data_IF_924559368549
#
_entry.id   IF_924559368549
#
_cell.length_a   1.000
_cell.length_b   1.000
_cell.length_c   1.000
_cell.angle_alpha   90.00
_cell.angle_beta   90.00
_cell.angle_gamma   90.00
#
_symmetry.space_group_name_H-M   'P 1'
#
loop_
_entity.id
_entity.type
_entity.pdbx_description
1 polymer ?
#
# COMPACT_ATOMS: atom_id res chain seq x y z
N UNK A 1 38.09 5.30 5.47
CA UNK A 1 38.30 4.19 4.36
C UNK A 1 39.65 5.19 3.78
N UNK A 2 40.69 4.38 3.63
CA UNK A 2 41.79 5.02 2.32
C UNK A 2 42.25 4.21 1.01
N UNK A 3 41.95 5.13 0.09
CA UNK A 3 41.98 4.47 -1.31
C UNK A 3 43.19 5.06 -2.10
N UNK A 4 44.51 4.33 -2.92
CA UNK A 4 45.38 4.26 -3.35
C UNK A 4 45.45 3.37 -4.70
N UNK A 5 46.38 3.79 -5.66
CA UNK A 5 46.80 3.15 -7.01
C UNK A 5 48.23 3.33 -7.17
N UNK A 6 48.45 1.82 -7.32
CA UNK A 6 50.27 1.23 -7.81
C UNK A 6 50.51 0.71 -8.80
N UNK A 7 51.18 1.21 -9.88
CA UNK A 7 51.82 0.60 -10.71
C UNK A 7 52.83 -0.45 -10.51
N UNK A 8 52.93 -1.20 -11.07
CA UNK A 8 54.11 -2.49 -11.26
C UNK A 8 54.15 -3.30 -12.21
N UNK A 9 55.09 -4.22 -12.59
CA UNK A 9 55.45 -4.75 -13.33
C UNK A 9 54.27 -6.44 -13.29
N UNK A 10 54.51 -6.56 -12.12
CA UNK A 10 53.53 -7.53 -12.20
C UNK A 10 52.68 -7.58 -10.52
N UNK A 11 51.52 -8.68 -9.87
CA UNK A 11 51.00 -8.77 -9.19
C UNK A 11 51.63 -8.76 -7.67
N UNK A 12 52.79 -9.56 -8.03
CA UNK A 12 53.49 -10.01 -6.34
C UNK A 12 54.35 -8.51 -6.17
N UNK A 13 54.47 -7.67 -7.06
CA UNK A 13 55.40 -6.16 -6.56
C UNK A 13 54.15 -5.32 -6.31
N UNK A 14 53.42 -5.22 -6.58
CA UNK A 14 52.14 -4.66 -6.50
C UNK A 14 51.78 -4.98 -5.19
N UNK A 15 51.40 -5.97 -4.79
CA UNK A 15 51.20 -6.73 -3.28
C UNK A 15 52.27 -6.14 -2.23
N UNK A 16 52.93 -6.45 -2.49
CA UNK A 16 54.42 -6.11 -1.92
C UNK A 16 54.11 -4.54 -1.36
N UNK A 17 54.03 -3.63 -2.12
CA UNK A 17 53.84 -1.94 -1.90
C UNK A 17 52.32 -1.64 -1.29
N UNK A 18 51.62 -2.39 -1.66
CA UNK A 18 50.12 -1.99 -1.35
C UNK A 18 50.21 -2.53 0.33
N UNK A 19 50.74 -3.35 0.77
CA UNK A 19 51.24 -3.81 2.03
C UNK A 19 51.72 -2.85 2.72
N UNK A 20 53.12 -2.72 2.11
CA UNK A 20 53.86 -1.66 3.03
C UNK A 20 53.05 -0.27 3.04
N UNK A 21 52.17 -0.13 1.90
CA UNK A 21 51.75 1.57 2.38
C UNK A 21 50.23 1.28 2.99
N UNK A 22 49.38 0.20 2.69
CA UNK A 22 47.91 0.33 3.67
C UNK A 22 47.68 -0.92 4.33
N UNK A 23 48.44 -1.66 5.04
CA UNK A 23 49.02 -2.44 5.95
C UNK A 23 48.26 -4.03 5.20
N UNK A 24 48.46 -5.06 6.06
CA UNK A 24 48.18 -6.16 5.70
C UNK A 24 47.01 -6.33 5.54
N UNK A 25 45.79 -5.46 5.96
CA UNK A 25 44.34 -6.21 5.43
C UNK A 25 44.21 -5.18 3.99
N UNK A 26 45.13 -4.39 4.00
CA UNK A 26 44.51 -3.86 2.42
C UNK A 26 43.46 -5.10 0.99
N UNK A 27 42.08 -4.48 0.98
CA UNK A 27 41.45 -5.00 -0.10
C UNK A 27 41.76 -4.93 -1.49
N UNK A 28 42.07 -5.71 -2.67
CA UNK A 28 41.90 -5.16 -3.87
C UNK A 28 41.14 -4.52 -4.57
N UNK A 29 40.79 -3.72 -4.74
CA UNK A 29 39.35 -3.22 -5.49
C UNK A 29 39.92 -3.57 -6.84
N UNK A 30 40.35 -3.27 -7.79
CA UNK A 30 40.63 -3.40 -9.05
C UNK A 30 41.99 -3.41 -9.51
N UNK A 31 41.94 -4.34 -10.56
CA UNK A 31 43.36 -4.87 -11.38
C UNK A 31 43.22 -4.62 -12.98
N UNK A 32 43.71 -3.63 -13.63
CA UNK A 32 43.89 -3.45 -14.88
C UNK A 32 45.34 -3.72 -15.80
N UNK A 33 45.61 -4.30 -16.99
CA UNK A 33 47.10 -3.97 -17.75
C UNK A 33 47.11 -2.96 -18.56
N UNK A 34 47.92 -2.02 -18.16
CA UNK A 34 48.24 -0.65 -18.54
C UNK A 34 49.80 -0.71 -20.05
N UNK A 35 49.58 -0.08 -20.95
CA UNK A 35 50.67 0.16 -21.97
C UNK A 35 51.40 1.30 -21.63
N UNK A 36 53.00 1.15 -21.54
CA UNK A 36 53.48 1.78 -21.30
C UNK A 36 53.32 3.40 -22.26
N UNK A 37 52.79 4.39 -22.52
CA UNK A 37 53.12 5.78 -23.56
C UNK A 37 54.77 6.19 -23.58
N UNK A 38 54.87 6.35 -24.79
CA UNK A 38 55.87 6.74 -25.58
C UNK A 38 56.43 6.09 -26.84
N UNK A 39 57.30 7.28 -27.33
CA UNK A 39 57.45 7.45 -28.73
C UNK A 39 58.64 5.62 -29.49
N UNK A 40 58.84 5.25 -28.48
CA UNK A 40 59.00 3.81 -29.20
C UNK A 40 59.30 2.75 -28.03
N UNK A 41 57.31 2.35 -27.78
CA UNK A 41 56.67 1.33 -26.91
C UNK A 41 56.43 0.36 -27.11
N UNK A 42 56.65 -0.38 -28.77
CA UNK A 42 56.87 -1.70 -29.20
C UNK A 42 57.70 -2.41 -28.66
N UNK A 43 58.81 -2.08 -27.75
CA UNK A 43 59.08 -3.56 -26.88
C UNK A 43 59.39 -3.31 -25.79
N UNK A 44 58.36 -3.10 -24.88
CA UNK A 44 58.24 -2.44 -23.53
C UNK A 44 57.05 -3.89 -22.97
N UNK A 45 57.55 -4.05 -21.83
CA UNK A 45 56.27 -5.29 -21.11
C UNK A 45 55.71 -4.73 -20.62
N UNK A 46 53.90 -4.85 -21.10
CA UNK A 46 53.15 -4.26 -20.19
C UNK A 46 52.94 -4.14 -18.51
N UNK A 47 52.67 -3.33 -18.38
CA UNK A 47 52.55 -2.60 -16.52
C UNK A 47 51.13 -3.04 -16.23
N UNK A 48 50.95 -3.77 -14.65
CA UNK A 48 49.40 -3.90 -14.02
C UNK A 48 49.09 -2.41 -12.85
N UNK A 49 48.19 -1.76 -13.33
CA UNK A 49 47.38 -0.89 -12.03
C UNK A 49 46.70 -1.41 -11.55
N UNK A 50 46.89 -1.52 -10.03
CA UNK A 50 46.18 -2.33 -8.91
C UNK A 50 45.41 -1.14 -8.13
N UNK A 51 44.20 -1.19 -8.13
CA UNK A 51 43.71 -0.03 -6.70
C UNK A 51 43.50 -0.94 -5.46
N UNK A 52 44.37 0.07 -4.44
CA UNK A 52 43.36 -0.95 -2.83
C UNK A 52 43.34 0.11 -2.06
N UNK A 53 42.21 -0.57 -0.75
CA UNK A 53 41.63 -0.17 -0.13
C UNK A 53 42.15 -0.71 1.51
N UNK A 54 42.20 0.30 2.59
CA UNK A 54 41.67 -0.23 3.79
C UNK A 54 41.18 0.31 4.73
N UNK A 55 40.13 -0.44 5.19
CA UNK A 55 38.93 0.18 6.29
C UNK A 55 40.18 0.46 7.68
N UNK A 56 39.92 1.58 8.67
CA UNK A 56 40.10 1.90 9.74
C UNK A 56 40.10 1.26 10.76
N UNK A 57 40.46 0.86 11.72
CA UNK A 57 40.22 -0.35 12.79
C UNK A 57 39.53 0.07 13.51
N UNK A 58 39.64 1.58 13.87
CA UNK A 58 38.90 2.75 14.94
C UNK A 58 37.13 2.45 14.36
N UNK A 59 36.82 2.09 13.12
CA UNK A 59 35.40 1.66 13.14
C UNK A 59 34.91 0.96 13.59
N UNK A 60 35.54 -0.20 13.22
CA UNK A 60 35.32 -1.72 13.71
C UNK A 60 35.03 -2.26 14.58
N UNK A 61 35.64 -1.75 15.72
CA UNK A 61 35.80 -1.84 16.76
C UNK A 61 34.34 -1.04 17.83
N UNK A 62 33.98 0.34 17.14
CA UNK A 62 32.91 1.26 17.30
C UNK A 62 31.32 0.66 17.17
N UNK A 63 31.59 -0.14 15.52
CA UNK A 63 30.70 -1.12 15.19
C UNK A 63 30.12 -2.14 16.21
N UNK A 64 31.31 -3.20 16.86
CA UNK A 64 31.27 -4.25 17.38
C UNK A 64 30.66 -4.15 19.01
N UNK A 65 30.93 -2.69 19.34
CA UNK A 65 30.08 -2.23 20.17
C UNK A 65 28.45 -1.65 20.37
N UNK A 66 28.76 -1.58 19.31
CA UNK A 66 27.16 -1.03 18.77
C UNK A 66 26.06 -2.40 18.77
N UNK A 67 26.86 -3.15 17.87
CA UNK A 67 25.56 -4.72 17.73
C UNK A 67 26.01 -5.59 18.92
N UNK A 68 27.04 -5.31 20.02
CA UNK A 68 26.12 -6.18 20.92
C UNK A 68 25.91 -5.34 22.18
N UNK A 69 25.29 -4.25 22.37
CA UNK A 69 24.69 -3.58 22.98
C UNK A 69 23.73 -3.78 22.41
N UNK A 70 22.62 -3.57 20.86
CA UNK A 70 21.71 -3.53 20.91
C UNK A 70 21.49 -5.72 20.86
N UNK A 71 21.99 -6.39 20.23
CA UNK A 71 21.79 -7.43 20.80
C UNK A 71 21.47 -8.04 22.87
N UNK A 72 22.33 -7.42 23.24
CA UNK A 72 21.47 -7.15 24.74
C UNK A 72 20.55 -6.92 24.87
N UNK A 73 20.15 -5.32 24.39
CA UNK A 73 18.70 -4.71 24.32
C UNK A 73 17.73 -6.22 23.73
N UNK A 74 18.04 -6.19 22.89
CA UNK A 74 16.92 -7.50 22.46
C UNK A 74 16.77 -8.73 22.97
N UNK A 75 17.91 -9.11 23.46
CA UNK A 75 17.65 -10.44 24.46
C UNK A 75 16.60 -10.21 25.78
N UNK A 76 17.33 -8.63 26.64
CA UNK A 76 15.96 -8.07 27.54
C UNK A 76 14.71 -7.97 27.28
N UNK A 77 14.61 -7.63 25.92
CA UNK A 77 12.75 -7.82 25.52
C UNK A 77 12.27 -8.35 24.86
N UNK A 78 12.95 -9.60 24.64
CA UNK A 78 12.39 -11.29 24.44
C UNK A 78 12.70 -11.53 26.10
N UNK A 79 13.07 -11.44 26.95
CA UNK A 79 12.93 -12.17 28.28
C UNK A 79 11.70 -11.63 29.11
N UNK A 80 11.57 -10.25 28.45
CA UNK A 80 10.12 -9.69 28.92
C UNK A 80 9.23 -9.82 28.75
N UNK A 81 8.91 -10.08 27.15
CA UNK A 81 8.10 -11.08 26.45
C UNK A 81 7.48 -12.51 27.06
N UNK A 82 8.30 -12.86 27.03
CA UNK A 82 8.58 -14.75 27.80
C UNK A 82 7.77 -14.50 29.35
N UNK A 83 7.86 -13.45 29.68
CA UNK A 83 7.44 -13.53 31.25
C UNK A 83 6.26 -12.48 31.17
N UNK A 84 5.35 -11.85 30.44
CA UNK A 84 4.28 -11.55 30.31
C UNK A 84 3.52 -12.93 29.57
N UNK A 85 4.26 -13.34 28.38
CA UNK A 85 2.99 -14.70 28.26
C UNK A 85 3.02 -15.59 29.52
N UNK A 86 3.89 -15.64 30.17
CA UNK A 86 3.74 -16.50 31.57
C UNK A 86 2.64 -15.99 32.44
N UNK A 87 2.41 -14.69 32.30
CA UNK A 87 1.31 -13.73 33.32
C UNK A 87 0.11 -13.91 32.19
N UNK A 88 0.04 -14.06 31.27
CA UNK A 88 -1.65 -14.22 30.51
C UNK A 88 -1.48 -15.83 30.94
N UNK A 89 -0.45 -16.83 30.26
CA UNK A 89 -1.30 -18.25 30.99
C UNK A 89 -1.75 -18.35 32.15
N UNK A 90 -0.98 -17.51 33.45
CA UNK A 90 -1.69 -18.00 35.12
C UNK A 90 -2.74 -17.29 34.92
N UNK A 91 -3.26 -15.64 34.05
CA UNK A 91 -4.79 -15.26 34.35
C UNK A 91 -5.71 -16.17 33.20
N UNK A 92 -4.97 -16.79 32.42
CA UNK A 92 -5.93 -17.66 31.99
C UNK A 92 -6.14 -18.80 33.10
N UNK A 93 -5.38 -19.87 33.30
CA UNK A 93 -6.12 -20.74 34.01
C UNK A 93 -6.40 -19.72 35.23
N UNK A 94 -7.17 -18.92 35.97
CA UNK A 94 -6.87 -17.98 37.05
C UNK A 94 -8.30 -18.22 36.59
N UNK A 95 -9.26 -17.74 35.44
CA UNK A 95 -9.82 -17.48 34.49
C UNK A 95 -11.15 -18.73 34.55
N UNK A 96 -10.27 -19.56 33.69
CA UNK A 96 -10.88 -21.12 33.82
C UNK A 96 -11.08 -21.39 35.56
N UNK A 97 -10.55 -21.76 36.47
CA UNK A 97 -11.00 -21.94 37.70
C UNK A 97 -11.86 -20.79 37.90
N UNK A 98 -11.76 -19.68 38.08
CA UNK A 98 -13.27 -18.89 38.22
C UNK A 98 -14.44 -19.42 37.65
N UNK A 99 -14.30 -19.66 36.38
CA UNK A 99 -15.65 -20.03 35.28
C UNK A 99 -16.34 -21.11 36.11
N UNK A 100 -15.32 -22.44 36.79
CA UNK A 100 -15.57 -23.58 37.15
C UNK A 100 -16.38 -23.70 37.81
N UNK A 101 -15.90 -22.88 39.40
CA UNK A 101 -16.28 -22.10 40.57
C UNK A 101 -17.58 -21.41 40.47
N UNK A 102 -18.50 -20.95 39.11
CA UNK A 102 -19.30 -20.64 39.02
C UNK A 102 -19.86 -21.30 38.26
N UNK A 103 -19.95 -22.78 38.02
CA UNK A 103 -20.78 -23.29 37.15
C UNK A 103 -21.77 -24.22 37.99
N UNK A 104 -21.60 -24.51 39.32
CA UNK A 104 -22.71 -25.45 39.99
C UNK A 104 -23.56 -24.98 40.63
N UNK A 105 -23.88 -23.80 39.86
CA UNK A 105 -25.34 -23.37 40.07
C UNK A 105 -26.37 -22.81 38.55
N UNK A 106 -27.29 -23.79 38.44
CA UNK A 106 -28.11 -23.29 37.79
C UNK A 106 -27.61 -22.54 36.04
N UNK A 107 -27.27 -23.75 35.47
CA UNK A 107 -26.87 -23.64 33.63
C UNK A 107 -27.62 -23.43 32.87
N UNK A 108 -28.97 -23.36 32.90
CA UNK A 108 -29.77 -22.33 32.10
C UNK A 108 -30.05 -21.45 31.20
N UNK A 109 -30.39 -20.30 32.41
CA UNK A 109 -30.81 -18.96 32.97
C UNK A 109 -28.65 -18.51 32.47
N UNK A 110 -28.14 -18.49 33.25
CA UNK A 110 -26.87 -18.10 33.06
C UNK A 110 -26.07 -18.40 31.56
N UNK A 111 -26.51 -18.97 30.94
CA UNK A 111 -26.05 -19.26 29.42
C UNK A 111 -26.74 -17.92 28.40
N UNK A 112 -28.03 -17.99 28.74
CA UNK A 112 -28.48 -17.03 28.02
C UNK A 112 -28.13 -15.54 28.29
N UNK A 113 -28.02 -15.46 29.47
CA UNK A 113 -27.71 -14.10 29.76
C UNK A 113 -26.23 -13.64 29.56
N UNK A 114 -25.23 -14.81 29.25
CA UNK A 114 -24.03 -14.79 29.20
C UNK A 114 -23.49 -14.53 27.62
N UNK A 115 -24.85 -15.28 26.12
CA UNK A 115 -24.93 -14.83 25.34
C UNK A 115 -25.36 -13.45 24.91
N UNK A 116 -26.51 -13.21 25.67
CA UNK A 116 -27.07 -11.82 25.36
C UNK A 116 -25.84 -10.45 25.68
N UNK A 117 -25.51 -10.62 26.94
CA UNK A 117 -24.04 -9.99 27.13
C UNK A 117 -22.66 -9.96 25.78
N UNK A 118 -22.36 -11.33 25.49
CA UNK A 118 -21.39 -10.88 24.42
C UNK A 118 -22.17 -10.35 23.03
N UNK A 119 -22.66 -10.62 22.74
CA UNK A 119 -24.05 -10.11 21.39
C UNK A 119 -23.68 -8.47 21.93
N UNK A 120 -24.21 -8.05 22.71
CA UNK A 120 -24.04 -6.80 23.20
C UNK A 120 -22.44 -6.30 23.24
N UNK A 121 -21.51 -6.51 23.41
CA UNK A 121 -20.42 -6.74 23.01
C UNK A 121 -19.64 -6.49 22.25
N UNK A 122 -20.05 -7.33 21.24
CA UNK A 122 -19.55 -7.49 20.11
C UNK A 122 -20.14 -5.98 19.08
N UNK A 123 -21.44 -5.29 19.26
CA UNK A 123 -22.29 -4.37 19.06
C UNK A 123 -21.68 -3.08 19.40
N UNK A 124 -21.03 -3.39 20.01
CA UNK A 124 -20.22 -1.94 20.96
C UNK A 124 -18.91 -2.17 20.59
N UNK A 125 -18.35 -3.18 20.13
CA UNK A 125 -16.94 -3.46 19.43
C UNK A 125 -17.17 -2.97 17.91
N UNK A 126 -17.92 -3.30 17.50
CA UNK A 126 -18.10 -2.95 15.86
C UNK A 126 -18.72 -1.19 15.20
N UNK A 127 -19.43 -0.84 16.74
CA UNK A 127 -19.84 0.25 16.69
C UNK A 127 -18.04 1.46 16.93
N UNK A 128 -17.46 0.48 17.73
CA UNK A 128 -16.37 1.36 18.08
C UNK A 128 -15.24 1.05 17.21
N UNK A 129 -15.00 0.26 16.26
CA UNK A 129 -14.46 -0.11 14.88
C UNK A 129 -15.02 0.68 14.01
N UNK A 130 -15.92 2.01 13.92
CA UNK A 130 -16.49 2.49 13.58
C UNK A 130 -17.58 2.57 12.19
N UNK A 131 -17.84 1.35 12.18
CA UNK A 131 -19.08 0.31 11.43
C UNK A 131 -20.43 0.93 11.47
N UNK A 132 -21.42 1.58 10.63
CA UNK A 132 -22.81 2.18 10.87
C UNK A 132 -23.48 1.37 11.63
N UNK A 133 -24.86 1.72 12.28
CA UNK A 133 -25.81 0.74 13.21
C UNK A 133 -26.91 0.17 12.05
N UNK A 134 -26.74 0.33 11.20
CA UNK A 134 -27.71 0.11 10.24
C UNK A 134 -26.71 -1.55 9.48
N UNK A 135 -25.62 -1.43 9.15
CA UNK A 135 -24.83 -2.46 9.34
C UNK A 135 -24.67 -3.16 10.20
N UNK A 136 -24.76 -3.06 11.32
CA UNK A 136 -24.58 -3.88 12.63
C UNK A 136 -26.00 -4.97 12.66
N UNK A 137 -26.94 -4.25 12.60
CA UNK A 137 -28.64 -4.82 13.14
C UNK A 137 -28.39 -5.99 11.94
N UNK A 138 -28.12 -5.46 10.74
CA UNK A 138 -28.02 -6.92 9.56
C UNK A 138 -27.40 -7.68 10.24
N UNK A 139 -26.05 -7.66 10.42
CA UNK A 139 -24.91 -8.63 10.56
C UNK A 139 -25.62 -9.70 11.96
N UNK A 140 -26.35 -8.35 13.16
CA UNK A 140 -27.33 -9.47 13.49
C UNK A 140 -28.36 -9.72 13.55
N UNK A 141 -29.33 -9.74 12.48
CA UNK A 141 -30.81 -9.55 12.36
C UNK A 141 -31.08 -11.55 12.24
N UNK A 142 -29.37 -12.25 12.00
CA UNK A 142 -29.44 -13.64 11.33
C UNK A 142 -29.24 -14.35 12.22
N UNK A 143 -28.79 -14.07 13.32
CA UNK A 143 -28.18 -14.65 15.07
C UNK A 143 -29.01 -15.47 16.10
N UNK A 144 -30.43 -15.27 15.53
CA UNK A 144 -31.30 -15.33 16.28
C UNK A 144 -31.39 -17.30 16.57
N UNK A 145 -30.68 -18.00 16.77
CA UNK A 145 -30.18 -19.65 16.56
C UNK A 145 -29.09 -20.22 17.12
N UNK A 146 -28.41 -19.58 17.81
CA UNK A 146 -26.70 -20.02 17.53
C UNK A 146 -26.51 -20.50 18.75
N UNK A 147 -25.70 -21.87 19.04
CA UNK A 147 -25.62 -22.19 20.47
C UNK A 147 -24.41 -22.02 21.63
N UNK A 148 -23.66 -21.16 20.61
CA UNK A 148 -22.18 -20.97 21.17
C UNK A 148 -21.63 -19.67 20.69
N UNK A 149 -20.45 -19.02 21.41
CA UNK A 149 -19.93 -17.79 20.97
C UNK A 149 -18.87 -17.56 19.88
N UNK A 150 -18.16 -18.88 20.11
CA UNK A 150 -17.44 -19.35 18.54
C UNK A 150 -18.29 -18.88 17.39
N UNK A 151 -18.98 -19.40 17.27
CA UNK A 151 -20.33 -19.50 16.13
C UNK A 151 -20.70 -17.96 15.87
N UNK A 152 -20.52 -17.50 17.27
CA UNK A 152 -21.66 -16.35 16.76
C UNK A 152 -20.04 -15.35 15.82
N UNK A 153 -19.23 -15.42 16.54
CA UNK A 153 -17.64 -14.51 15.86
C UNK A 153 -17.59 -15.32 14.21
N UNK A 154 -17.55 -16.29 14.55
CA UNK A 154 -17.42 -16.58 12.82
C UNK A 154 -18.34 -16.75 12.23
N UNK A 155 -19.47 -16.48 12.71
CA UNK A 155 -20.73 -16.19 10.86
C UNK A 155 -20.70 -14.37 11.45
N UNK A 156 -20.60 -14.02 12.11
CA UNK A 156 -20.01 -12.42 12.14
C UNK A 156 -18.97 -12.05 10.77
N UNK A 157 -17.84 -12.80 11.11
CA UNK A 157 -16.66 -12.83 10.29
C UNK A 157 -17.46 -12.89 8.87
N UNK A 158 -17.91 -14.05 8.68
CA UNK A 158 -18.13 -14.46 6.86
C UNK A 158 -19.15 -13.64 6.88
N UNK A 159 -20.12 -13.03 7.34
CA UNK A 159 -20.87 -12.03 6.78
C UNK A 159 -20.53 -10.56 6.35
N UNK A 160 -19.41 -10.52 7.43
CA UNK A 160 -18.44 -9.26 6.83
C UNK A 160 -17.90 -9.59 5.85
N UNK A 161 -17.02 -10.84 5.61
CA UNK A 161 -16.39 -11.02 4.42
C UNK A 161 -17.00 -11.17 3.34
N UNK A 162 -18.76 -11.61 3.21
CA UNK A 162 -19.39 -11.78 1.98
C UNK A 162 -19.64 -10.39 1.80
N UNK A 163 -19.87 -9.61 2.55
CA UNK A 163 -20.39 -8.13 2.51
C UNK A 163 -18.76 -7.32 1.60
N UNK A 164 -17.82 -7.27 1.88
CA UNK A 164 -16.96 -7.19 1.40
C UNK A 164 -16.55 -7.70 0.12
N UNK A 165 -17.02 -9.34 -0.05
CA UNK A 165 -16.84 -9.32 -1.66
C UNK A 165 -15.29 -9.97 -2.15
N UNK A 166 -15.17 -9.68 -3.21
CA UNK A 166 -14.20 -10.25 -3.90
C UNK A 166 -13.86 -8.73 -4.61
N UNK A 167 -11.85 -9.04 -4.32
CA UNK A 167 -11.37 -7.74 -5.28
C UNK A 167 -11.41 -7.83 -6.52
N UNK A 168 -11.65 -7.10 -7.08
CA UNK A 168 -11.80 -6.06 -8.46
C UNK A 168 -10.92 -5.21 -8.98
N UNK A 169 -9.49 -5.97 -8.81
CA UNK A 169 -8.57 -5.13 -9.61
C UNK A 169 -8.43 -4.42 -11.54
N UNK A 170 -7.79 -4.20 -11.91
CA UNK A 170 -7.36 -3.93 -13.15
C UNK A 170 -7.54 -4.58 -13.83
N UNK A 171 -8.45 -4.90 -14.68
CA UNK A 171 -8.45 -6.23 -15.47
C UNK A 171 -8.04 -5.68 -17.59
N UNK A 172 -7.19 -6.50 -17.82
CA UNK A 172 -7.08 -6.09 -19.24
C UNK A 172 -7.45 -7.32 -20.22
N UNK A 173 -8.52 -6.86 -21.38
CA UNK A 173 -9.16 -7.41 -22.25
C UNK A 173 -8.90 -7.10 -23.26
N UNK A 174 -9.65 -7.53 -24.47
CA UNK A 174 -9.11 -6.87 -25.79
C UNK A 174 -9.03 -6.01 -26.07
N UNK A 175 -9.86 -4.71 -25.63
CA UNK A 175 -9.50 -3.83 -26.66
C UNK A 175 -8.09 -2.88 -25.82
N UNK A 176 -7.63 -2.21 -26.86
CA UNK A 176 -6.36 -1.42 -27.17
C UNK A 176 -6.44 0.24 -27.00
N UNK A 177 -5.69 1.01 -26.83
CA UNK A 177 -5.69 1.15 -25.26
C UNK A 177 -6.95 1.49 -24.60
N UNK A 178 -6.87 0.86 -23.46
CA UNK A 178 -8.13 0.66 -22.31
C UNK A 178 -7.88 1.63 -21.59
N UNK A 179 -8.99 2.32 -21.77
CA UNK A 179 -9.21 4.00 -21.13
C UNK A 179 -10.11 3.58 -19.42
N UNK A 180 -8.96 3.94 -18.77
CA UNK A 180 -9.58 4.14 -17.26
C UNK A 180 -9.10 5.54 -16.50
N UNK A 181 -10.42 5.39 -15.95
CA UNK A 181 -11.24 7.09 -15.07
C UNK A 181 -10.39 6.98 -13.79
N UNK A 182 -10.25 8.17 -13.46
CA UNK A 182 -9.55 8.39 -11.94
C UNK A 182 -10.59 9.01 -11.08
N UNK A 183 -12.12 9.08 -10.32
CA UNK A 183 -12.55 10.37 -9.92
C UNK A 183 -12.73 9.99 -8.03
N UNK A 184 -13.22 11.02 -7.85
CA UNK A 184 -13.39 11.39 -6.71
C UNK A 184 -13.04 12.77 -6.63
N UNK A 185 -13.12 12.93 -4.68
CA UNK A 185 -13.72 13.98 -4.46
C UNK A 185 -11.72 15.22 -3.98
N UNK A 186 -11.72 16.14 -3.60
CA UNK A 186 -10.59 16.90 -3.69
C UNK A 186 -9.81 16.19 -2.14
N UNK A 187 -8.32 16.42 -2.88
CA UNK A 187 -7.76 15.62 -1.52
C UNK A 187 -7.36 13.96 -1.20
N UNK A 188 -8.60 13.37 -2.09
CA UNK A 188 -8.50 12.28 -2.20
C UNK A 188 -7.24 11.34 -1.99
N UNK A 189 -6.21 11.78 -3.57
CA UNK A 189 -5.24 10.96 -3.96
C UNK A 189 -5.46 10.19 -5.09
N UNK A 190 -6.32 11.08 -6.01
CA UNK A 190 -5.70 10.70 -7.11
C UNK A 190 -4.73 10.06 -8.67
N UNK A 191 -3.97 11.55 -8.37
CA UNK A 191 -2.85 11.30 -9.01
C UNK A 191 -1.60 10.95 -8.61
N UNK A 192 -1.74 10.39 -7.30
CA UNK A 192 -1.16 9.84 -6.60
C UNK A 192 -0.81 8.21 -6.77
N UNK A 193 -2.78 7.72 -6.46
CA UNK A 193 -3.08 6.66 -6.44
C UNK A 193 -2.51 6.31 -8.89
N UNK A 194 -2.95 6.82 -9.19
CA UNK A 194 -2.49 6.96 -10.77
C UNK A 194 -0.96 6.43 -10.75
N UNK A 195 -0.36 7.25 -10.14
CA UNK A 195 1.46 7.32 -10.18
C UNK A 195 1.66 5.45 -9.59
N UNK A 196 1.11 4.96 -8.65
CA UNK A 196 1.30 3.84 -8.59
C UNK A 196 0.87 2.86 -8.88
N UNK A 197 -0.05 2.67 -9.53
CA UNK A 197 -0.86 1.68 -10.75
C UNK A 197 0.08 1.58 -11.86
N UNK A 198 0.07 2.97 -12.30
CA UNK A 198 1.04 2.97 -13.49
C UNK A 198 2.74 2.33 -13.11
N UNK A 199 2.87 2.55 -12.53
CA UNK A 199 4.47 1.88 -11.97
C UNK A 199 4.07 0.35 -11.47
N UNK A 200 2.90 0.08 -11.23
CA UNK A 200 2.63 -1.29 -10.88
C UNK A 200 2.35 -1.98 -12.34
N UNK A 201 1.40 -1.40 -13.22
CA UNK A 201 1.59 -1.89 -14.49
C UNK A 201 2.82 -1.62 -15.52
N UNK A 202 3.52 -0.87 -15.33
CA UNK A 202 4.94 -0.87 -16.19
C UNK A 202 5.92 -2.13 -16.10
N UNK A 203 6.31 -2.22 -14.09
CA UNK A 203 7.23 -2.79 -13.71
C UNK A 203 6.78 -4.19 -13.42
N UNK A 204 5.90 -4.65 -13.02
CA UNK A 204 5.05 -5.82 -12.63
C UNK A 204 4.37 -6.72 -13.91
N UNK A 205 3.60 -5.95 -14.65
CA UNK A 205 2.85 -6.47 -15.89
C UNK A 205 3.47 -5.76 -17.45
N UNK A 206 4.50 -5.20 -17.49
CA UNK A 206 5.03 -4.59 -18.97
C UNK A 206 4.51 -4.13 -19.32
N UNK A 207 3.17 -3.41 -18.98
CA UNK A 207 2.10 -2.73 -19.82
C UNK A 207 2.86 -1.46 -20.55
N UNK A 208 2.66 -0.93 -21.49
CA UNK A 208 3.03 0.44 -22.17
C UNK A 208 1.67 1.05 -21.48
N UNK A 209 2.02 1.81 -20.19
CA UNK A 209 1.09 3.19 -20.13
C UNK A 209 0.66 4.76 -20.49
N UNK A 210 -0.08 5.33 -20.93
CA UNK A 210 -0.41 6.84 -20.96
C UNK A 210 -0.70 7.53 -20.06
N UNK A 211 -0.74 8.90 -19.98
CA UNK A 211 -1.42 9.19 -18.79
C UNK A 211 -1.91 10.47 -19.57
N UNK A 212 -3.83 11.05 -18.98
CA UNK A 212 -4.05 11.87 -19.42
C UNK A 212 -4.19 12.98 -18.17
N UNK A 213 -4.44 14.16 -18.09
CA UNK A 213 -4.99 14.72 -17.10
C UNK A 213 -5.67 15.83 -17.62
N UNK A 214 -7.03 15.71 -17.07
CA UNK A 214 -8.10 16.78 -17.23
C UNK A 214 -8.30 17.89 -15.87
N UNK A 215 -7.30 17.39 -14.79
CA UNK A 215 -7.05 18.47 -13.86
C UNK A 215 -6.39 19.80 -13.94
N UNK A 216 -7.23 20.97 -14.74
CA UNK A 216 -7.11 22.12 -15.42
C UNK A 216 -6.94 22.93 -14.88
N UNK A 217 -7.36 22.68 -13.81
CA UNK A 217 -7.37 23.73 -12.26
C UNK A 217 -6.51 24.04 -11.34
N UNK A 218 -6.29 23.05 -11.53
CA UNK A 218 -4.75 23.03 -10.13
C UNK A 218 -3.88 22.85 -11.36
N UNK A 219 -3.04 24.50 -11.47
CA UNK A 219 -2.11 24.00 -11.86
C UNK A 219 -0.70 23.03 -11.74
N UNK A 220 -0.73 23.04 -10.12
CA UNK A 220 -0.01 22.30 -9.56
C UNK A 220 -0.19 20.33 -9.75
N UNK A 221 -1.20 20.31 -9.59
CA UNK A 221 -1.81 19.03 -10.45
C UNK A 221 -1.15 18.64 -11.43
N UNK A 222 -1.58 19.18 -12.64
CA UNK A 222 -0.30 18.58 -13.87
C UNK A 222 0.79 18.65 -14.12
N UNK A 223 1.67 19.63 -13.26
CA UNK A 223 3.29 19.49 -13.03
C UNK A 223 3.22 18.09 -12.20
N UNK A 224 2.52 18.11 -10.86
CA UNK A 224 2.86 16.80 -10.16
C UNK A 224 2.77 15.38 -11.47
N UNK A 225 1.51 14.93 -12.06
CA UNK A 225 1.61 14.12 -13.01
C UNK A 225 2.69 14.06 -13.80
N UNK A 226 3.30 15.40 -14.52
CA UNK A 226 3.90 15.34 -15.19
C UNK A 226 5.36 15.35 -15.17
N UNK A 227 5.51 15.53 -13.46
CA UNK A 227 6.95 15.05 -12.86
C UNK A 227 6.71 13.40 -12.79
N UNK A 228 5.98 13.05 -12.62
CA UNK A 228 5.64 11.20 -12.30
C UNK A 228 5.60 10.54 -13.61
N UNK A 229 5.24 11.45 -15.10
CA UNK A 229 5.33 10.63 -16.32
C UNK A 229 6.84 10.92 -16.34
N UNK A 230 7.62 11.95 -16.27
CA UNK A 230 8.86 12.32 -16.27
C UNK A 230 9.47 10.98 -16.13
N UNK A 231 9.39 11.01 -14.94
CA UNK A 231 10.26 9.97 -14.40
C UNK A 231 10.25 8.64 -14.75
N UNK A 232 8.94 8.57 -14.96
CA UNK A 232 8.13 6.66 -15.69
C UNK A 232 8.71 6.95 -17.10
N UNK A 233 8.91 7.94 -17.86
CA UNK A 233 9.08 8.11 -19.10
C UNK A 233 8.05 7.70 -19.55
N UNK A 234 6.77 8.04 -18.93
CA UNK A 234 5.45 8.03 -19.86
C UNK A 234 4.90 9.14 -20.41
N UNK A 235 4.10 8.93 -21.56
CA UNK A 235 4.02 10.28 -22.57
C UNK A 235 2.45 10.38 -21.78
N UNK A 236 2.46 11.46 -21.31
CA UNK A 236 1.24 12.88 -21.44
C UNK A 236 0.67 13.42 -21.93
N UNK A 237 -0.87 13.95 -21.80
CA UNK A 237 -1.38 14.81 -22.53
C UNK A 237 -2.55 15.58 -21.71
N UNK A 238 -2.51 16.80 -21.50
CA UNK A 238 -3.61 17.71 -20.98
C UNK A 238 -4.65 17.63 -21.72
N UNK A 239 -6.06 17.63 -21.35
CA UNK A 239 -7.33 17.84 -21.90
C UNK A 239 -8.01 18.94 -21.25
N UNK A 240 -8.22 20.11 -21.78
CA UNK A 240 -8.87 20.98 -21.34
C UNK A 240 -10.41 20.99 -21.89
N UNK A 241 -11.01 20.71 -22.87
CA UNK A 241 -12.00 21.09 -23.55
C UNK A 241 -12.66 19.54 -24.21
N UNK A 242 -13.39 19.24 -24.00
CA UNK A 242 -14.52 17.80 -24.38
C UNK A 242 -13.94 17.52 -25.61
N UNK A 243 -14.28 18.66 -26.93
CA UNK A 243 -13.93 18.38 -28.50
C UNK A 243 -12.94 17.98 -28.48
N UNK A 244 -11.67 18.67 -28.01
CA UNK A 244 -9.79 17.89 -28.04
C UNK A 244 -9.70 16.63 -27.62
N UNK A 245 -10.93 15.77 -27.16
CA UNK A 245 -10.54 14.11 -27.28
C UNK A 245 -10.11 13.38 -28.18
N UNK A 246 -10.71 13.40 -29.30
CA UNK A 246 -10.06 12.39 -30.30
C UNK A 246 -8.96 12.72 -31.03
N UNK A 247 -8.33 13.74 -31.17
CA UNK A 247 -6.94 14.04 -31.31
C UNK A 247 -6.16 13.98 -29.99
N UNK A 248 -6.28 14.33 -28.73
CA UNK A 248 -5.62 13.44 -27.81
C UNK A 248 -5.36 11.93 -27.66
N UNK A 249 -6.57 11.51 -27.86
CA UNK A 249 -6.51 10.09 -27.88
C UNK A 249 -5.74 9.22 -28.81
N UNK A 250 -5.91 9.70 -30.12
CA UNK A 250 -4.84 9.25 -31.07
C UNK A 250 -3.68 9.00 -30.72
N UNK A 251 -2.94 10.12 -29.61
CA UNK A 251 -1.62 9.84 -29.66
C UNK A 251 -0.89 8.37 -28.82
N UNK A 252 -2.03 8.24 -28.38
CA UNK A 252 -1.80 6.79 -27.54
C UNK A 252 -2.42 5.20 -28.35
N UNK A 253 -2.19 5.49 -29.41
CA UNK A 253 -2.76 4.39 -30.43
C UNK A 253 -1.33 2.97 -30.12
N UNK A 254 -0.13 3.47 -29.08
CA UNK A 254 0.92 2.84 -29.21
C UNK A 254 0.48 2.33 -27.82
N UNK A 255 0.44 2.83 -27.02
CA UNK A 255 -0.42 2.15 -25.65
C UNK A 255 -1.24 1.26 -24.97
N UNK A 256 -1.09 0.41 -24.11
CA UNK A 256 -1.83 -0.41 -23.92
C UNK A 256 -3.57 -0.22 -22.95
N UNK A 257 -2.91 1.03 -21.90
CA UNK A 257 -3.57 1.40 -21.06
C UNK A 257 -3.30 3.31 -20.75
N UNK A 258 -4.31 3.73 -21.22
CA UNK A 258 -4.51 5.21 -20.75
C UNK A 258 -5.46 5.37 -19.42
N UNK A 259 -4.52 5.99 -18.34
CA UNK A 259 -4.94 6.43 -17.03
C UNK A 259 -5.17 7.85 -17.13
N UNK A 260 -6.70 7.87 -16.82
CA UNK A 260 -7.49 9.52 -17.18
C UNK A 260 -7.47 10.08 -15.26
N UNK A 261 -6.60 11.09 -14.73
CA UNK A 261 -6.49 11.57 -14.11
C UNK A 261 -7.65 13.08 -13.98
N UNK A 262 -8.53 12.76 -13.06
CA UNK A 262 -9.73 13.85 -13.31
C UNK A 262 -9.55 15.14 -12.04
N UNK A 263 -10.25 15.71 -12.62
CA UNK A 263 -9.95 16.71 -11.14
C UNK A 263 -10.60 16.41 -9.87
N UNK A 264 -9.61 16.71 -8.42
CA UNK A 264 -10.89 16.20 -7.52
C UNK A 264 -11.84 18.05 -7.33
N UNK A 265 -12.98 18.08 -7.33
CA UNK A 265 -13.96 18.65 -6.92
C UNK A 265 -15.13 18.58 -5.37
N UNK A 266 -14.97 19.56 -5.07
CA UNK A 266 -16.09 19.90 -4.11
C UNK A 266 -17.40 18.98 -4.53
N UNK A 267 -17.96 18.14 -3.77
CA UNK A 267 -19.54 17.14 -4.35
C UNK A 267 -20.59 18.42 -4.31
N UNK A 268 -20.23 19.56 -3.60
CA UNK A 268 -21.16 20.59 -3.76
C UNK A 268 -21.07 21.69 -4.75
N UNK A 269 -20.05 21.58 -5.98
CA UNK A 269 -19.94 22.73 -7.08
C UNK A 269 -21.02 21.94 -8.18
N UNK A 270 -22.22 22.31 -8.69
CA UNK A 270 -22.59 21.77 -9.97
C UNK A 270 -22.07 21.65 -11.06
N UNK A 271 -21.67 23.64 -11.41
CA UNK A 271 -20.90 23.32 -12.78
C UNK A 271 -19.97 22.28 -13.00
N UNK A 272 -18.58 21.94 -12.03
CA UNK A 272 -17.60 21.45 -12.18
C UNK A 272 -18.64 19.27 -12.05
N UNK A 273 -19.54 19.36 -11.63
CA UNK A 273 -19.96 18.19 -11.78
C UNK A 273 -20.35 17.96 -13.37
N UNK A 274 -20.97 18.84 -13.95
CA UNK A 274 -21.66 18.46 -15.33
C UNK A 274 -20.57 18.69 -16.21
N UNK A 275 -19.12 19.58 -15.83
CA UNK A 275 -17.51 18.84 -17.14
C UNK A 275 -17.49 17.82 -16.63
N UNK A 276 -17.00 17.36 -15.49
CA UNK A 276 -16.67 15.59 -14.79
C UNK A 276 -17.82 14.72 -16.39
N UNK A 277 -18.94 15.21 -16.33
CA UNK A 277 -20.33 14.21 -17.02
C UNK A 277 -19.70 13.84 -18.51
N UNK A 278 -19.35 15.82 -18.82
CA UNK A 278 -19.29 15.52 -19.96
C UNK A 278 -18.00 14.80 -20.36
N UNK A 279 -16.90 14.97 -19.81
CA UNK A 279 -15.96 14.44 -20.06
C UNK A 279 -15.83 12.68 -20.02
N UNK A 280 -16.61 12.46 -19.01
CA UNK A 280 -16.81 10.55 -19.07
C UNK A 280 -17.73 9.85 -19.89
N UNK A 281 -18.55 11.42 -20.74
CA UNK A 281 -19.94 10.85 -21.44
C UNK A 281 -18.87 10.65 -22.83
N UNK A 282 -18.11 12.00 -23.62
CA UNK A 282 -17.26 12.14 -24.38
C UNK A 282 -16.28 10.79 -24.69
N UNK A 283 -15.41 10.41 -23.57
CA UNK A 283 -14.46 8.99 -23.48
C UNK A 283 -15.00 8.17 -23.49
N UNK A 284 -16.42 7.48 -22.74
CA UNK A 284 -16.50 6.33 -22.40
C UNK A 284 -15.98 5.48 -22.30
N UNK A 285 -15.21 5.63 -21.11
CA UNK A 285 -14.33 4.82 -20.71
C UNK A 285 -14.68 3.68 -20.29
N UNK A 286 -13.76 2.13 -20.68
CA UNK A 286 -13.78 1.39 -20.64
C UNK A 286 -13.56 0.85 -18.73
N UNK A 287 -13.18 1.27 -17.97
CA UNK A 287 -13.23 1.46 -16.32
C UNK A 287 -12.93 2.39 -15.52
N UNK A 288 -13.92 2.76 -14.45
CA UNK A 288 -13.95 3.95 -13.66
C UNK A 288 -13.85 3.66 -12.09
N UNK A 289 -13.08 4.29 -11.45
CA UNK A 289 -12.31 4.01 -10.24
C UNK A 289 -12.97 5.11 -9.71
N UNK A 290 -13.80 4.89 -8.91
CA UNK A 290 -14.32 6.20 -7.59
C UNK A 290 -12.96 5.86 -6.26
N UNK A 291 -12.72 7.22 -6.19
CA UNK A 291 -11.47 6.88 -4.68
C UNK A 291 -12.20 7.72 -3.70
N UNK A 292 -12.25 7.29 -2.68
CA UNK A 292 -12.64 7.31 -1.43
C UNK A 292 -11.58 7.28 -0.62
N UNK A 293 -11.74 8.36 0.64
CA UNK A 293 -10.71 8.03 1.81
C UNK A 293 -11.56 7.21 3.20
N UNK A 294 -10.40 6.27 3.46
CA UNK A 294 -11.36 5.88 4.45
C UNK A 294 -10.87 6.78 5.86
N UNK A 295 -10.51 7.78 5.66
CA UNK A 295 -10.85 8.73 6.88
C UNK A 295 -12.16 9.54 6.40
N UNK A 296 -13.07 9.38 5.61
CA UNK A 296 -14.11 10.25 5.31
C UNK A 296 -15.35 9.90 6.20
N UNK A 297 -15.75 10.96 7.12
CA UNK A 297 -16.88 10.53 7.81
C UNK A 297 -18.02 9.89 6.85
N UNK A 298 -18.90 8.70 7.68
CA UNK A 298 -20.16 8.29 7.04
C UNK A 298 -20.64 8.97 6.24
N UNK A 299 -21.69 10.43 7.07
CA UNK A 299 -22.37 11.21 6.20
C UNK A 299 -22.15 11.85 4.83
N UNK A 300 -20.72 12.56 4.99
CA UNK A 300 -20.24 13.53 4.18
C UNK A 300 -19.51 12.21 3.08
N UNK A 301 -19.59 10.86 3.29
CA UNK A 301 -19.53 9.49 2.08
C UNK A 301 -20.92 9.91 1.34
N UNK A 302 -21.88 9.41 2.41
CA UNK A 302 -23.17 9.51 1.57
C UNK A 302 -23.69 10.48 0.44
N UNK A 303 -22.98 11.90 0.79
CA UNK A 303 -23.67 12.81 0.06
C UNK A 303 -22.39 12.57 -1.15
N UNK A 304 -21.16 12.32 -0.87
CA UNK A 304 -20.07 11.94 -2.14
C UNK A 304 -20.70 10.89 -3.10
N UNK A 305 -21.29 9.90 -2.55
CA UNK A 305 -21.95 8.35 -3.10
C UNK A 305 -22.84 9.10 -3.92
N UNK A 306 -23.51 10.12 -3.45
CA UNK A 306 -25.03 10.59 -4.43
C UNK A 306 -24.66 11.79 -5.52
N UNK A 307 -23.41 12.13 -5.08
CA UNK A 307 -23.54 12.53 -6.19
C UNK A 307 -22.17 12.26 -7.35
N UNK A 308 -22.00 11.43 -6.66
CA UNK A 308 -21.35 10.27 -8.29
C UNK A 308 -22.20 9.51 -8.66
N UNK A 309 -23.27 9.17 -8.00
CA UNK A 309 -24.79 8.69 -8.69
C UNK A 309 -25.00 8.50 -10.19
N UNK A 310 -24.29 9.48 -11.26
CA UNK A 310 -24.16 9.43 -12.49
C UNK A 310 -23.44 8.69 -13.33
N UNK A 311 -21.90 7.75 -12.67
CA UNK A 311 -21.61 6.67 -12.76
C UNK A 311 -22.10 5.27 -12.95
N UNK A 312 -22.63 4.78 -13.85
CA UNK A 312 -23.43 3.47 -13.65
C UNK A 312 -22.34 2.49 -13.29
N UNK A 313 -21.51 2.56 -13.70
CA UNK A 313 -20.58 1.27 -13.78
C UNK A 313 -18.91 1.30 -12.90
N UNK A 314 -18.72 1.08 -11.99
CA UNK A 314 -17.97 1.82 -11.32
C UNK A 314 -16.80 0.77 -10.35
N UNK A 315 -15.60 0.86 -9.99
CA UNK A 315 -15.07 -0.02 -9.08
C UNK A 315 -14.66 1.54 -7.95
N UNK A 316 -14.35 0.96 -6.93
CA UNK A 316 -13.85 1.89 -5.50
C UNK A 316 -12.19 1.17 -5.38
N UNK A 317 -11.54 2.48 -4.76
CA UNK A 317 -10.02 2.24 -4.35
C UNK A 317 -10.35 3.72 -3.29
N UNK A 318 -9.94 2.65 -2.25
CA UNK A 318 -9.58 3.05 -0.66
C UNK A 318 -8.30 3.93 -0.50
N UNK A 319 -8.63 4.71 -0.46
CA UNK A 319 -7.37 5.43 -0.27
C UNK A 319 -7.28 5.74 1.63
N UNK A 320 -5.63 6.12 1.56
CA UNK A 320 -5.36 6.93 3.46
C UNK A 320 -6.01 5.77 3.96
N UNK A 321 -5.34 4.68 4.03
CA UNK A 321 -5.80 3.02 5.28
C UNK A 321 -4.85 3.41 6.16
N UNK A 322 -3.31 3.59 6.31
CA UNK A 322 -2.90 4.40 6.96
C UNK A 322 -2.81 5.34 8.18
N UNK A 323 -4.07 6.37 7.77
CA UNK A 323 -4.42 7.06 8.21
C UNK A 323 -5.65 6.66 9.75
N UNK A 324 -6.05 5.50 9.51
CA UNK A 324 -7.09 5.11 10.17
C UNK A 324 -6.91 4.48 11.30
N UNK A 325 -7.43 4.73 12.27
CA UNK A 325 -7.43 3.90 13.96
C UNK A 325 -8.13 2.60 13.56
N UNK A 326 -9.02 2.70 12.74
CA UNK A 326 -9.89 1.71 13.03
C UNK A 326 -10.44 1.54 10.99
N UNK A 327 -11.03 0.26 11.08
CA UNK A 327 -11.04 -0.10 9.89
C UNK A 327 -12.80 -0.34 9.41
N UNK A 328 -14.13 -0.03 10.21
CA UNK A 328 -14.91 -0.36 10.06
C UNK A 328 -15.59 0.65 8.42
N UNK A 329 -15.13 2.07 8.66
CA UNK A 329 -15.62 2.57 7.42
C UNK A 329 -14.82 2.12 6.23
N UNK A 330 -14.19 0.82 6.06
CA UNK A 330 -14.04 -0.13 4.41
C UNK A 330 -15.50 -0.41 4.56
N UNK A 331 -16.21 -1.33 5.54
CA UNK A 331 -17.34 -1.94 5.32
C UNK A 331 -18.57 -0.92 5.08
N UNK A 332 -18.70 0.28 5.96
CA UNK A 332 -19.28 1.62 5.25
C UNK A 332 -19.46 1.13 3.75
N UNK A 333 -17.89 1.93 3.12
CA UNK A 333 -17.86 2.27 2.38
C UNK A 333 -18.43 1.18 1.03
N UNK A 334 -17.89 0.16 1.19
CA UNK A 334 -18.10 -1.50 0.49
C UNK A 334 -20.14 -1.26 0.42
N UNK A 335 -20.44 -1.49 1.57
CA UNK A 335 -22.06 -1.29 1.99
C UNK A 335 -22.57 -0.23 1.20
N UNK A 336 -22.82 1.27 1.20
CA UNK A 336 -23.81 1.98 0.72
C UNK A 336 -23.13 2.12 -0.85
N UNK A 337 -21.77 1.98 -1.37
CA UNK A 337 -21.59 1.73 -2.47
C UNK A 337 -22.09 1.10 -3.56
N UNK A 338 -22.55 -0.10 -2.97
CA UNK A 338 -22.40 -1.71 -3.44
C UNK A 338 -21.55 -2.19 -4.60
N UNK A 339 -20.19 -1.66 -4.69
CA UNK A 339 -19.36 -1.54 -5.62
C UNK A 339 -18.28 -2.19 -5.39
N UNK A 340 -17.56 -2.89 -5.75
CA UNK A 340 -16.64 -3.95 -5.52
C UNK A 340 -15.02 -3.08 -5.30
N UNK A 341 -14.45 -3.53 -4.07
CA UNK A 341 -12.91 -2.65 -4.03
C UNK A 341 -12.26 -3.55 -4.95
N UNK A 342 -11.09 -2.44 -5.64
CA UNK A 342 -10.18 -2.87 -6.71
C UNK A 342 -8.89 -2.71 -5.72
N UNK A 343 -8.81 -1.88 -4.79
CA UNK A 343 -7.11 -1.37 -4.55
C UNK A 343 -7.61 -0.52 -3.15
N UNK A 344 -6.41 -0.46 -2.16
CA UNK A 344 -6.16 0.38 -1.31
C UNK A 344 -4.44 0.49 -0.83
N UNK A 345 -5.02 2.07 -0.67
CA UNK A 345 -3.44 2.92 -0.51
C UNK A 345 -3.15 2.93 1.18
N UNK A 346 -1.38 2.43 1.66
CA UNK A 346 -1.42 2.43 2.77
C UNK A 346 -0.47 3.53 3.35
N UNK A 347 0.44 4.77 2.68
CA UNK A 347 1.07 5.83 2.65
C UNK A 347 1.04 6.74 1.14
N UNK A 348 2.03 7.14 0.95
CA UNK A 348 2.63 7.89 0.36
C UNK A 348 3.76 7.55 -0.88
N UNK A 349 5.02 6.44 -0.49
CA UNK A 349 5.52 6.02 -1.59
C UNK A 349 5.15 5.54 -2.90
N UNK A 350 5.61 6.08 -3.93
CA UNK A 350 5.24 5.29 -5.26
C UNK A 350 6.54 4.57 -5.56
N UNK A 351 6.05 3.11 -5.79
CA UNK A 351 4.88 2.42 -6.15
C UNK A 351 4.25 1.94 -5.15
N UNK A 352 5.26 1.77 -4.20
CA UNK A 352 4.74 0.40 -3.24
C UNK A 352 3.39 0.75 -2.04
N UNK A 353 3.15 2.04 -1.38
CA UNK A 353 2.11 2.27 -0.47
C UNK A 353 0.53 2.27 -1.84
N UNK A 354 0.15 0.48 -2.26
CA UNK A 354 -0.58 0.36 -3.00
C UNK A 354 -0.57 -1.10 -2.80
N UNK A 355 -1.96 -1.71 -2.82
CA UNK A 355 -2.42 -3.22 -2.57
C UNK A 355 -4.07 -3.51 -3.11
N UNK A 356 -3.91 -4.65 -3.58
CA UNK A 356 -5.28 -5.63 -4.36
C UNK A 356 -6.04 -5.48 -3.15
N UNK A 357 -6.97 -5.17 -2.87
CA UNK A 357 -7.97 -5.19 -1.90
C UNK A 357 -8.13 -6.53 -0.85
N UNK A 358 -7.82 -6.98 0.08
CA UNK A 358 -8.35 -8.23 0.76
C UNK A 358 -9.27 -8.55 1.52
N UNK A 359 -10.66 -8.92 1.06
CA UNK A 359 -11.72 -8.67 2.13
C UNK A 359 -11.43 -10.17 3.45
N UNK A 360 -10.63 -10.93 3.28
CA UNK A 360 -10.13 -11.57 4.36
C UNK A 360 -9.13 -10.95 5.63
N UNK A 361 -8.73 -10.24 4.90
CA UNK A 361 -7.39 -9.37 5.92
C UNK A 361 -8.50 -8.19 6.74
N UNK A 362 -9.32 -7.58 5.91
CA UNK A 362 -10.24 -6.28 6.46
C UNK A 362 -11.79 -6.79 6.90
N UNK A 363 -11.79 -8.21 6.75
CA UNK A 363 -12.71 -8.64 7.78
C UNK A 363 -11.93 -8.93 9.05
N UNK A 364 -10.99 -9.91 9.15
CA UNK A 364 -10.63 -9.84 10.57
C UNK A 364 -10.13 -8.53 11.41
N UNK A 365 -9.67 -7.40 10.58
CA UNK A 365 -9.41 -6.63 10.77
C UNK A 365 -10.67 -5.04 11.77
N UNK A 366 -11.87 -5.07 10.59
CA UNK A 366 -13.31 -5.04 11.43
C UNK A 366 -13.57 -5.74 12.50
N UNK A 367 -13.70 -6.83 12.64
CA UNK A 367 -13.89 -7.27 13.93
C UNK A 367 -12.93 -6.70 15.24
N UNK A 368 -11.37 -6.94 14.86
CA UNK A 368 -10.62 -6.80 15.57
C UNK A 368 -9.82 -8.12 16.15
N UNK A 369 -8.45 -8.35 16.01
CA UNK A 369 -7.61 -9.14 16.35
C UNK A 369 -7.49 -9.43 17.78
N UNK A 370 -8.30 -9.04 18.59
CA UNK A 370 -8.61 -9.81 20.23
C UNK A 370 -9.60 -10.63 20.05
N UNK A 371 -10.51 -10.54 18.95
CA UNK A 371 -11.97 -11.20 18.90
C UNK A 371 -11.61 -12.41 18.19
N UNK A 372 -10.78 -12.78 17.29
CA UNK A 372 -10.20 -13.90 16.52
C UNK A 372 -9.20 -14.58 17.08
#
# INVERSE_FOLDING_TARGET
>A
MRIKRYLAHDMQEALIRIKADLGKDAVILSTKKVRQKGLFGFFKRPLIEVTAACEDEKIVKKEEESIKQESLALSLQLTQIKELERKIDSLEKILKEVIKKEQEEDISQTKELSKKNFIDVMRENLIKNGVESEIIDMLFSNLSGEASINNVVNNIYKEIKNMLGVAAPLSFNSKIPKIVFFVGPTGVGKTTTIAKIAAKLMFEDGKKVGFITADTYRIAAVEQLKTYAEIMNIKTKVWYEVDEYDRIIENFSDSDVVLVDTAGRSHKNQEHMDELKAFVAKANPDEVFLLLSATTQPSVFKEVVNTYSFLNDYKVIITKVDEVSTYGNILNIRYFTQKPIAYITTGQNVPDDIEQFNPEQFAKLIIGSKVL
#
